data_IF_992517835501
#
_entry.id   IF_992517835501
#
_cell.length_a   1.000
_cell.length_b   1.000
_cell.length_c   1.000
_cell.angle_alpha   90.00
_cell.angle_beta   90.00
_cell.angle_gamma   90.00
#
_symmetry.space_group_name_H-M   'P 1'
#
loop_
_entity.id
_entity.type
_entity.pdbx_description
1 polymer ?
#
# COMPACT_ATOMS: atom_id res chain seq x y z
N UNK A 1 -22.65 35.19 0.39
CA UNK A 1 -21.77 35.34 -0.57
C UNK A 1 -20.16 35.47 0.51
N UNK A 2 -20.08 34.95 1.61
CA UNK A 2 -19.38 35.72 2.58
C UNK A 2 -18.36 34.09 3.07
N UNK A 3 -18.83 33.20 2.79
CA UNK A 3 -18.23 32.25 3.66
C UNK A 3 -16.56 31.78 2.48
N UNK A 4 -16.45 32.15 1.86
CA UNK A 4 -15.01 31.66 1.00
C UNK A 4 -13.99 33.17 1.42
N UNK A 5 -14.13 33.78 1.79
CA UNK A 5 -13.31 34.99 1.82
C UNK A 5 -11.77 34.93 2.75
N UNK A 6 -11.92 34.26 3.59
CA UNK A 6 -10.74 33.36 4.29
C UNK A 6 -9.88 32.68 3.53
N UNK A 7 -10.45 31.36 3.24
CA UNK A 7 -10.00 30.51 2.28
C UNK A 7 -9.47 31.13 0.85
N UNK A 8 -10.22 31.77 0.23
CA UNK A 8 -9.39 32.53 -0.69
C UNK A 8 -7.98 33.80 -0.42
N UNK A 9 -8.45 33.79 0.77
CA UNK A 9 -7.13 34.61 1.48
C UNK A 9 -5.87 34.16 1.70
N UNK A 10 -6.16 32.95 2.32
CA UNK A 10 -4.89 32.10 2.69
C UNK A 10 -4.48 31.10 0.93
N UNK A 11 -4.85 31.00 0.35
CA UNK A 11 -4.72 30.80 -0.89
C UNK A 11 -3.94 31.80 -1.59
N UNK A 12 -4.33 32.97 -1.50
CA UNK A 12 -3.85 34.28 -2.29
C UNK A 12 -2.55 34.67 -0.92
N UNK A 13 -2.39 34.45 0.03
CA UNK A 13 -1.27 34.72 0.63
C UNK A 13 -0.32 33.48 0.58
N UNK A 14 -0.73 32.36 0.36
CA UNK A 14 0.28 31.50 0.43
C UNK A 14 0.93 31.32 -1.26
N UNK A 15 0.11 31.63 -2.10
CA UNK A 15 0.87 32.35 -3.65
C UNK A 15 2.09 33.19 -3.56
N UNK A 16 1.65 34.27 -2.59
CA UNK A 16 2.94 35.68 -2.37
C UNK A 16 3.81 35.44 -1.88
N UNK A 17 3.99 34.09 -0.80
CA UNK A 17 4.94 34.13 0.05
C UNK A 17 6.12 33.00 -0.81
N UNK A 18 6.49 33.22 -2.12
CA UNK A 18 7.40 32.82 -2.61
C UNK A 18 7.77 31.03 -2.98
N UNK A 19 8.55 31.03 -4.17
CA UNK A 19 8.76 29.59 -4.71
C UNK A 19 8.62 28.41 -4.66
N UNK A 20 8.13 27.97 -2.98
CA UNK A 20 7.87 26.65 -3.12
C UNK A 20 6.57 26.02 -3.17
N UNK A 21 5.22 26.85 -3.13
CA UNK A 21 4.09 26.94 -3.35
C UNK A 21 3.90 26.24 -4.58
N UNK A 22 4.66 27.28 -5.63
CA UNK A 22 4.84 26.71 -7.32
C UNK A 22 5.05 25.19 -7.59
N UNK A 23 6.15 25.00 -6.68
CA UNK A 23 7.02 23.81 -7.18
C UNK A 23 6.34 23.08 -5.93
N UNK A 24 5.44 23.01 -5.25
CA UNK A 24 4.81 21.59 -4.61
C UNK A 24 3.80 21.57 -5.17
N UNK A 25 3.02 22.60 -5.85
CA UNK A 25 2.14 22.20 -7.05
C UNK A 25 2.23 21.69 -8.32
N UNK A 26 3.87 21.95 -9.00
CA UNK A 26 4.06 21.27 -10.02
C UNK A 26 5.34 20.66 -9.95
N UNK A 27 5.77 20.24 -8.86
CA UNK A 27 6.11 18.61 -8.47
C UNK A 27 4.85 17.84 -8.08
N UNK A 28 4.33 17.47 -9.07
CA UNK A 28 3.64 15.96 -9.08
C UNK A 28 4.63 15.05 -9.11
N UNK A 29 4.93 14.48 -8.19
CA UNK A 29 6.12 13.47 -7.56
C UNK A 29 5.11 12.23 -8.80
N UNK A 30 6.66 12.38 -10.10
CA UNK A 30 6.54 11.48 -10.81
C UNK A 30 6.48 10.26 -10.18
N UNK A 31 5.55 9.71 -9.77
CA UNK A 31 5.18 7.96 -9.50
C UNK A 31 6.47 7.13 -9.78
N UNK A 32 7.31 6.97 -8.83
CA UNK A 32 8.64 6.34 -9.37
C UNK A 32 8.36 5.08 -9.44
N UNK A 33 7.96 4.30 -10.59
CA UNK A 33 7.42 3.28 -11.21
C UNK A 33 9.04 1.63 -10.76
N UNK A 34 8.28 0.85 -9.51
CA UNK A 34 9.01 0.11 -9.15
C UNK A 34 9.75 -0.56 -10.31
N UNK A 35 11.19 -0.87 -9.57
CA UNK A 35 12.39 -1.22 -10.70
C UNK A 35 11.54 -2.65 -10.99
N UNK A 36 12.27 -3.55 -11.70
CA UNK A 36 12.06 -5.07 -11.63
C UNK A 36 12.51 -5.49 -10.51
N UNK A 37 14.04 -5.28 -10.29
CA UNK A 37 14.62 -5.57 -8.97
C UNK A 37 13.47 -5.61 -7.78
N UNK A 38 12.55 -4.35 -7.69
CA UNK A 38 11.72 -4.57 -6.68
C UNK A 38 10.78 -5.26 -6.32
N UNK A 39 10.06 -5.41 -7.63
CA UNK A 39 8.88 -6.42 -7.47
C UNK A 39 9.30 -7.93 -7.54
N UNK A 40 10.25 -7.93 -8.20
CA UNK A 40 11.16 -8.97 -8.18
C UNK A 40 11.66 -9.74 -5.81
N UNK A 41 11.97 -8.79 -5.57
CA UNK A 41 12.34 -8.57 -4.14
C UNK A 41 10.45 -9.07 -2.61
N UNK A 42 9.67 -7.75 -3.68
CA UNK A 42 8.26 -8.58 -3.10
C UNK A 42 7.63 -10.21 -3.36
N UNK A 43 7.68 -10.69 -4.81
CA UNK A 43 7.64 -11.75 -4.87
C UNK A 43 8.42 -12.83 -3.93
N UNK A 44 9.73 -12.63 -3.83
CA UNK A 44 10.37 -13.45 -3.06
C UNK A 44 9.62 -13.47 -1.88
N UNK A 45 9.41 -12.56 -1.07
CA UNK A 45 9.38 -12.59 0.09
C UNK A 45 7.87 -12.92 0.21
N UNK A 46 6.51 -12.65 -0.86
CA UNK A 46 5.39 -13.28 -0.63
C UNK A 46 6.04 -14.75 -0.71
N UNK A 47 6.40 -15.48 -2.10
CA UNK A 47 6.59 -16.92 -2.31
C UNK A 47 6.98 -17.64 -0.84
N UNK A 48 8.09 -17.15 0.28
CA UNK A 48 8.66 -17.60 1.06
C UNK A 48 7.86 -17.32 2.29
N UNK A 49 6.53 -16.08 2.75
CA UNK A 49 5.67 -16.36 3.38
C UNK A 49 4.61 -16.96 3.15
N UNK A 50 3.92 -17.19 1.58
CA UNK A 50 3.17 -18.63 1.48
C UNK A 50 3.55 -19.59 2.02
N UNK A 51 4.79 -19.79 1.61
CA UNK A 51 5.23 -21.15 2.15
C UNK A 51 5.02 -21.84 3.73
N UNK A 52 5.41 -20.54 4.43
CA UNK A 52 5.56 -20.50 5.78
C UNK A 52 4.20 -20.50 6.54
N UNK A 53 3.58 -19.97 5.94
CA UNK A 53 1.99 -19.44 6.40
C UNK A 53 2.14 -18.64 6.69
N UNK A 54 2.95 -17.62 6.64
CA UNK A 54 2.77 -15.90 7.80
C UNK A 54 1.84 -15.04 7.26
N UNK A 55 1.20 -14.80 7.91
CA UNK A 55 -0.01 -13.82 7.02
C UNK A 55 0.31 -12.13 7.08
N UNK A 56 0.39 -12.04 5.33
CA UNK A 56 1.18 -10.39 5.28
C UNK A 56 -0.02 -9.80 4.32
N UNK A 57 0.34 -8.61 5.01
CA UNK A 57 -0.76 -7.58 3.84
C UNK A 57 0.13 -6.26 4.04
N UNK A 58 0.51 -6.09 2.00
CA UNK A 58 1.08 -5.34 1.84
C UNK A 58 0.78 -4.12 0.80
N UNK A 59 0.66 -3.20 1.26
CA UNK A 59 0.12 -1.66 0.23
C UNK A 59 0.75 -0.63 -0.61
N UNK A 60 0.60 -1.00 -1.92
CA UNK A 60 1.71 -0.48 -2.45
C UNK A 60 0.82 0.90 -3.11
N UNK A 61 1.23 2.05 -3.02
CA UNK A 61 0.84 3.62 -3.47
C UNK A 61 0.77 3.12 -5.01
N UNK A 62 0.27 3.85 -5.59
CA UNK A 62 -0.12 4.44 -7.07
C UNK A 62 0.19 6.11 -7.07
N UNK A 63 -0.59 6.87 -7.60
CA UNK A 63 -0.49 8.32 -7.90
C UNK A 63 -1.03 8.95 -6.75
N UNK A 64 -1.38 8.56 -5.33
CA UNK A 64 -2.60 9.03 -4.17
C UNK A 64 -1.41 8.58 -3.13
N UNK A 65 -0.86 9.43 -2.46
CA UNK A 65 0.31 9.47 -1.16
C UNK A 65 -1.07 8.75 -0.40
N UNK A 66 -0.67 7.71 0.73
CA UNK A 66 -1.57 7.09 1.70
C UNK A 66 -0.82 7.81 3.13
N UNK A 67 -0.25 9.30 3.21
CA UNK A 67 0.19 9.62 4.43
C UNK A 67 -0.96 9.75 5.48
N UNK A 68 -1.89 9.84 5.24
CA UNK A 68 -3.21 9.28 6.54
C UNK A 68 -3.46 7.92 6.62
N UNK A 69 -2.82 7.14 6.41
CA UNK A 69 -2.84 6.14 6.66
C UNK A 69 -1.30 5.82 7.15
N UNK A 70 0.13 5.85 6.58
CA UNK A 70 1.42 5.71 7.36
C UNK A 70 1.59 6.73 8.50
N UNK A 71 1.32 7.64 8.28
CA UNK A 71 0.84 8.21 10.40
C UNK A 71 0.51 7.33 11.58
N UNK A 72 -0.46 6.54 11.30
CA UNK A 72 -1.19 5.03 12.12
C UNK A 72 -0.27 3.94 11.98
N UNK A 73 1.00 3.83 11.89
CA UNK A 73 2.20 2.50 11.63
C UNK A 73 3.04 3.34 12.13
N UNK A 74 4.52 2.71 11.74
CA UNK A 74 5.71 3.01 12.55
C UNK A 74 6.39 3.20 11.42
N UNK A 75 6.69 4.64 10.92
CA UNK A 75 7.38 4.74 10.00
C UNK A 75 9.36 4.07 9.46
N UNK A 76 9.20 3.57 8.74
CA UNK A 76 10.55 2.38 8.11
C UNK A 76 11.59 3.71 7.04
N UNK A 77 11.38 4.06 5.90
CA UNK A 77 12.00 4.54 5.13
C UNK A 77 13.11 3.44 5.07
N UNK A 78 13.06 2.67 4.18
CA UNK A 78 14.07 1.61 3.73
C UNK A 78 13.97 1.08 2.65
N UNK A 79 14.83 0.57 1.76
CA UNK A 79 14.75 -0.03 0.87
C UNK A 79 14.11 -1.49 0.52
N UNK A 80 13.22 -1.64 -0.49
CA UNK A 80 12.61 -2.68 -0.63
C UNK A 80 13.58 -4.34 -0.81
N UNK A 81 13.40 -4.94 0.35
CA UNK A 81 13.93 -6.26 0.39
C UNK A 81 13.52 -7.17 1.00
N UNK A 82 13.42 -8.26 0.45
CA UNK A 82 12.47 -9.55 1.02
C UNK A 82 13.02 -10.11 1.88
N UNK A 83 14.06 -10.14 2.89
CA UNK A 83 14.51 -10.42 4.31
C UNK A 83 13.51 -9.30 5.09
N UNK A 84 13.71 -8.22 4.73
CA UNK A 84 12.84 -7.32 5.59
C UNK A 84 11.84 -7.14 5.93
N UNK A 85 10.98 -7.44 4.52
CA UNK A 85 9.70 -7.44 4.35
C UNK A 85 9.21 -8.78 5.28
N UNK A 86 10.12 -9.92 5.03
CA UNK A 86 9.51 -11.24 5.51
C UNK A 86 9.79 -11.30 7.28
N UNK A 87 10.62 -10.17 7.92
CA UNK A 87 10.81 -9.72 9.29
C UNK A 87 9.68 -8.94 9.86
N UNK A 88 9.43 -8.15 9.32
CA UNK A 88 7.73 -7.14 9.44
C UNK A 88 7.07 -8.02 9.41
N UNK A 89 6.60 -8.91 9.16
CA UNK A 89 5.23 -9.48 9.03
C UNK A 89 5.82 -11.43 10.13
N UNK A 90 7.21 -11.04 10.80
CA UNK A 90 7.64 -12.57 11.23
C UNK A 90 6.59 -12.48 12.57
N UNK A 91 5.82 -12.96 12.85
CA UNK A 91 4.79 -13.49 14.04
C UNK A 91 4.83 -12.69 15.03
N UNK A 92 5.86 -12.97 15.64
CA UNK A 92 6.74 -12.34 16.97
C UNK A 92 6.89 -11.11 17.01
N UNK A 93 6.91 -10.29 15.69
CA UNK A 93 7.58 -8.78 15.80
C UNK A 93 6.84 -7.92 15.94
N UNK A 94 6.55 -6.61 16.43
CA UNK A 94 5.97 -5.84 16.82
C UNK A 94 4.71 -5.22 15.77
N UNK A 95 5.69 -5.30 14.42
CA UNK A 95 5.55 -4.82 13.25
C UNK A 95 3.93 -5.50 12.37
N UNK A 96 3.81 -6.74 12.56
CA UNK A 96 2.92 -7.60 11.80
C UNK A 96 2.19 -7.19 11.87
N UNK A 97 0.84 -6.34 12.69
CA UNK A 97 0.15 -6.66 12.82
C UNK A 97 -0.20 -5.34 11.98
N UNK A 98 -1.06 -4.90 11.24
CA UNK A 98 -1.25 -3.78 10.13
C UNK A 98 -1.07 -4.32 8.97
N UNK A 99 -1.07 -3.37 7.82
CA UNK A 99 -0.15 -3.52 6.48
C UNK A 99 1.08 -2.47 6.51
N UNK A 100 2.18 -3.07 5.70
CA UNK A 100 2.92 -2.19 5.15
C UNK A 100 3.05 -1.32 4.21
N UNK A 101 3.41 -0.54 3.97
CA UNK A 101 2.83 0.80 2.99
C UNK A 101 4.76 0.51 1.66
N UNK A 102 3.96 0.22 0.60
CA UNK A 102 5.58 0.96 -0.29
C UNK A 102 5.02 1.74 -0.80
N UNK A 103 5.90 2.88 -1.18
CA UNK A 103 5.77 3.82 -2.56
C UNK A 103 6.96 4.72 -2.31
N UNK A 104 7.05 5.43 -3.72
CA UNK A 104 8.59 5.61 -4.25
C UNK A 104 9.70 5.28 -4.24
N UNK A 105 9.49 3.83 -4.27
CA UNK A 105 10.34 2.50 -4.11
C UNK A 105 10.82 2.10 -2.52
N UNK A 106 10.43 2.85 -2.03
CA UNK A 106 10.70 2.21 -0.76
C UNK A 106 10.09 2.26 0.32
N UNK A 107 9.73 1.29 1.44
CA UNK A 107 9.16 0.68 2.38
C UNK A 107 9.28 2.13 3.34
N UNK A 108 7.93 2.47 3.36
CA UNK A 108 7.33 3.50 4.14
C UNK A 108 6.90 3.30 5.61
N UNK A 109 6.30 2.55 5.88
CA UNK A 109 5.90 2.22 7.03
C UNK A 109 5.24 0.83 7.27
N UNK A 110 4.88 0.19 8.51
CA UNK A 110 4.42 -1.13 8.33
C UNK A 110 3.75 -0.69 9.95
N UNK A 111 3.06 -1.57 10.25
CA UNK A 111 1.61 -1.60 11.35
C UNK A 111 0.70 -0.76 11.20
N UNK A 112 0.51 -0.76 9.97
CA UNK A 112 -0.31 0.70 9.45
C UNK A 112 -1.43 0.31 9.39
N UNK A 113 -3.25 1.04 10.25
CA UNK A 113 -4.21 0.94 9.94
C UNK A 113 -5.02 1.04 8.60
N UNK A 114 -5.61 0.04 8.54
CA UNK A 114 -6.56 0.23 6.99
C UNK A 114 -8.06 0.28 7.36
N UNK A 115 -8.97 0.58 6.29
CA UNK A 115 -10.14 0.68 6.69
C UNK A 115 -10.68 -0.78 5.91
N UNK A 116 -11.59 -1.24 6.79
CA UNK A 116 -12.17 -2.51 6.52
C UNK A 116 -13.17 -2.47 5.19
N UNK A 117 -13.56 -3.79 4.48
CA UNK A 117 -14.42 -3.06 3.35
C UNK A 117 -16.04 -3.68 4.28
N UNK A 118 -16.93 -3.61 4.12
CA UNK A 118 -17.81 -3.66 4.71
C UNK A 118 -19.18 -4.36 3.31
N UNK A 119 -18.41 -4.49 2.47
CA UNK A 119 -19.24 -5.93 1.34
C UNK A 119 -19.31 -7.08 1.70
N UNK A 120 -20.92 -7.57 2.21
CA UNK A 120 -21.35 -8.44 2.55
C UNK A 120 -20.90 -9.82 1.63
N UNK A 121 -20.77 -9.47 0.34
CA UNK A 121 -20.71 -10.45 -0.70
C UNK A 121 -19.06 -11.34 -0.78
N UNK A 122 -18.56 -10.47 -0.05
CA UNK A 122 -16.76 -10.99 0.41
C UNK A 122 -17.07 -12.83 0.97
N UNK A 123 -16.32 -13.87 0.29
CA UNK A 123 -16.58 -15.18 1.14
C UNK A 123 -15.87 -15.51 2.52
N UNK A 124 -16.66 -15.93 3.25
CA UNK A 124 -16.38 -15.82 4.70
C UNK A 124 -15.03 -16.57 5.07
N UNK A 125 -14.26 -17.09 4.06
CA UNK A 125 -12.93 -17.65 4.09
C UNK A 125 -11.96 -16.37 4.07
N UNK A 126 -12.58 -15.30 3.55
CA UNK A 126 -11.65 -13.87 4.23
C UNK A 126 -11.87 -13.36 5.28
N UNK A 127 -10.34 -13.72 5.64
CA UNK A 127 -9.76 -12.62 7.30
C UNK A 127 -9.52 -11.49 7.28
N UNK A 128 -9.15 -10.67 8.55
CA UNK A 128 -9.63 -9.29 8.63
C UNK A 128 -8.35 -8.79 7.39
N UNK A 129 -7.11 -9.18 7.25
CA UNK A 129 -5.83 -8.52 5.91
C UNK A 129 -6.85 -8.66 4.65
N UNK A 130 -7.13 -9.72 4.37
CA UNK A 130 -8.56 -9.64 3.63
C UNK A 130 -9.19 -8.50 2.84
N UNK A 131 -10.40 -8.13 4.17
CA UNK A 131 -10.53 -7.02 3.79
C UNK A 131 -10.71 -5.82 4.59
N UNK A 132 -9.34 -5.49 5.05
CA UNK A 132 -8.39 -4.59 4.87
C UNK A 132 -8.07 -3.87 3.23
N UNK A 133 -7.59 -5.16 2.58
CA UNK A 133 -7.01 -4.95 1.34
C UNK A 133 -8.29 -4.39 0.67
N UNK A 134 -9.22 -5.40 0.47
CA UNK A 134 -10.32 -4.60 -0.33
C UNK A 134 -11.08 -3.43 0.05
N UNK A 135 -10.90 -3.25 1.62
CA UNK A 135 -11.11 -1.76 2.09
C UNK A 135 -10.33 -0.56 1.33
N UNK A 136 -9.11 -0.91 1.67
CA UNK A 136 -8.62 0.32 1.08
C UNK A 136 -8.62 0.22 -0.78
N UNK A 137 -8.58 -0.95 -1.06
CA UNK A 137 -8.89 -0.71 -2.76
C UNK A 137 -10.36 -0.25 -3.36
N UNK A 138 -11.12 -0.15 -2.65
CA UNK A 138 -12.42 0.37 -2.74
C UNK A 138 -12.36 2.11 -2.72
N UNK A 139 -11.14 2.78 -1.54
CA UNK A 139 -11.86 4.70 -1.06
C UNK A 139 -10.22 4.89 -1.66
N UNK A 140 -9.04 4.25 -2.27
CA UNK A 140 -7.58 4.69 -2.78
C UNK A 140 -7.45 4.19 -3.56
N UNK A 141 -6.30 4.77 -4.81
CA UNK A 141 -5.66 3.85 -5.51
C UNK A 141 -4.37 3.48 -5.28
N UNK A 142 -4.93 2.12 -5.15
CA UNK A 142 -3.43 1.82 -4.39
C UNK A 142 -3.53 0.13 -5.04
N UNK A 143 -2.47 -1.08 -4.89
CA UNK A 143 -2.42 -2.35 -4.91
C UNK A 143 -2.56 -3.00 -3.47
N UNK A 144 -3.01 -3.90 -3.41
CA UNK A 144 -2.94 -4.88 -2.24
C UNK A 144 -2.70 -5.94 -1.92
N UNK A 145 -1.44 -6.64 -1.76
CA UNK A 145 -1.32 -7.80 -1.66
C UNK A 145 -1.33 -8.95 -0.18
N UNK A 146 -1.77 -9.96 -0.37
CA UNK A 146 -2.40 -10.40 0.96
C UNK A 146 -1.57 -11.98 0.48
N UNK A 147 -1.06 -12.11 2.00
CA UNK A 147 -0.94 -13.71 2.13
C UNK A 147 -1.75 -14.16 3.20
N UNK A 148 -2.19 -15.30 2.88
CA UNK A 148 -3.47 -15.34 4.02
C UNK A 148 -2.52 -16.67 5.07
N UNK A 149 -2.83 -16.18 6.23
CA UNK A 149 -2.12 -17.28 7.47
C UNK A 149 -2.36 -18.70 7.80
N UNK A 150 -3.84 -18.50 7.24
CA UNK A 150 -4.47 -20.14 7.26
C UNK A 150 -4.21 -20.85 6.29
N UNK A 151 -4.05 -20.55 5.00
CA UNK A 151 -3.98 -21.11 3.86
C UNK A 151 -2.32 -21.25 3.23
N UNK A 152 -1.49 -20.85 3.15
CA UNK A 152 -0.62 -19.55 2.35
C UNK A 152 -0.99 -19.05 1.13
N UNK A 153 -2.30 -19.02 0.24
CA UNK A 153 -2.66 -18.64 -0.49
C UNK A 153 -2.44 -16.59 -0.76
N UNK A 154 -1.98 -16.30 -1.77
CA UNK A 154 -1.48 -15.63 -2.10
C UNK A 154 -3.04 -14.84 -2.88
N UNK A 155 -3.11 -13.49 -2.80
CA UNK A 155 -4.33 -12.77 -3.21
C UNK A 155 -3.91 -10.80 -3.28
N UNK A 156 -4.35 -10.72 -4.58
CA UNK A 156 -4.01 -8.97 -5.08
C UNK A 156 -5.73 -8.57 -4.90
N UNK A 157 -5.77 -7.45 -4.61
CA UNK A 157 -6.67 -6.38 -4.86
C UNK A 157 -6.73 -5.21 -5.36
N UNK A 158 -7.31 -4.74 -6.20
CA UNK A 158 -7.43 -3.33 -6.43
C UNK A 158 -8.67 -2.75 -7.09
N UNK A 159 -8.76 -1.50 -7.24
CA UNK A 159 -10.13 -0.83 -7.84
C UNK A 159 -11.45 -1.99 -6.90
N UNK A 160 -11.05 -2.21 -5.79
CA UNK A 160 -12.77 -2.81 -4.62
C UNK A 160 -12.50 -4.15 -5.22
N UNK A 161 -11.51 -4.58 -6.06
CA UNK A 161 -11.75 -6.03 -6.71
C UNK A 161 -10.15 -6.96 -6.43
N UNK A 162 -11.30 -8.15 -5.98
CA UNK A 162 -10.19 -8.99 -5.22
C UNK A 162 -9.98 -10.24 -5.87
N UNK A 163 -8.64 -10.25 -6.62
CA UNK A 163 -8.38 -11.78 -6.86
C UNK A 163 -7.80 -12.83 -6.09
N UNK A 164 -8.79 -13.86 -5.85
CA UNK A 164 -7.79 -15.04 -4.53
C UNK A 164 -7.13 -16.32 -5.16
N UNK A 165 -6.23 -16.55 -4.79
CA UNK A 165 -5.34 -17.83 -5.16
C UNK A 165 -4.42 -17.88 -6.28
N UNK A 166 -3.75 -16.50 -6.62
CA UNK A 166 -2.97 -16.38 -7.48
C UNK A 166 -1.73 -16.99 -7.43
N UNK A 167 -0.73 -17.23 -8.31
CA UNK A 167 0.82 -17.71 -8.33
C UNK A 167 1.57 -16.71 -8.51
N UNK A 168 2.62 -16.81 -7.77
CA UNK A 168 3.78 -15.86 -7.66
C UNK A 168 4.17 -15.07 -9.44
N UNK A 169 4.01 -16.16 -10.53
CA UNK A 169 4.26 -15.97 -11.71
C UNK A 169 2.91 -14.80 -12.08
N UNK A 170 1.80 -14.68 -11.61
CA UNK A 170 0.86 -14.16 -11.88
C UNK A 170 0.95 -12.44 -10.95
N UNK A 171 1.23 -12.86 -9.44
CA UNK A 171 1.59 -11.65 -8.67
C UNK A 171 2.56 -10.60 -9.58
N UNK A 172 3.84 -11.36 -10.09
CA UNK A 172 5.25 -10.51 -10.58
C UNK A 172 4.56 -9.88 -12.16
N UNK A 173 3.63 -10.59 -12.75
CA UNK A 173 3.38 -10.06 -13.82
C UNK A 173 2.20 -9.03 -13.52
N UNK A 174 1.31 -9.06 -12.94
CA UNK A 174 0.55 -7.95 -12.51
C UNK A 174 1.39 -6.77 -11.88
N UNK A 175 2.07 -6.51 -10.86
CA UNK A 175 3.53 -5.68 -10.57
C UNK A 175 3.76 -5.05 -11.79
N UNK A 176 4.16 -6.15 -13.03
CA UNK A 176 4.93 -5.32 -13.89
C UNK A 176 4.46 -4.58 -14.77
N UNK A 177 3.11 -4.95 -15.01
CA UNK A 177 1.73 -3.97 -16.00
C UNK A 177 1.87 -3.04 -15.64
N UNK A 178 1.87 -2.69 -14.16
CA UNK A 178 1.48 -1.25 -13.87
C UNK A 178 2.41 -0.13 -13.50
N UNK A 179 3.20 -0.88 -14.61
CA UNK A 179 4.39 0.23 -15.69
C UNK A 179 4.34 0.61 -16.89
N UNK A 180 3.10 0.76 -17.29
CA UNK A 180 2.67 1.20 -18.77
C UNK A 180 1.96 2.32 -18.63
#
# INVERSE_FOLDING_TARGET
IVLFQDEIRNFLTGIGSGNNFLSRLLNTQRVQTMEESDIMQIVIACKNMSREKVGALIVIENEMSLQSIIVTGDEITAKINSRLIENIFFKNSPLHDGAMIIGNKVIKAAGCILPLSHNMNVPKSFGLRHRAALGVSERLDVQAIIVSEETGKISYAENGTIIHDISTKELESILSKTKA
#
